data_IF_557978375511
#
_entry.id   IF_557978375511
#
_cell.length_a   1.000
_cell.length_b   1.000
_cell.length_c   1.000
_cell.angle_alpha   90.00
_cell.angle_beta   90.00
_cell.angle_gamma   90.00
#
_symmetry.space_group_name_H-M   'P 1'
#
loop_
_entity.id
_entity.type
_entity.pdbx_description
1 polymer ?
#
# COMPACT_ATOMS: atom_id res chain seq x y z
N UNK A 1 -1.45 16.87 -21.11
CA UNK A 1 -0.76 16.42 -22.15
C UNK A 1 -1.63 15.01 -22.95
N UNK A 2 -2.07 14.97 -23.91
CA UNK A 2 -3.20 13.75 -24.27
C UNK A 2 -2.76 12.47 -25.12
N UNK A 3 -1.96 11.47 -23.76
CA UNK A 3 -1.62 10.01 -24.48
C UNK A 3 -2.65 9.45 -25.31
N UNK A 4 -1.62 8.73 -26.63
CA UNK A 4 -2.60 8.11 -27.17
C UNK A 4 -3.13 6.63 -26.43
N UNK A 5 -1.91 6.17 -25.27
CA UNK A 5 -2.17 5.18 -24.54
C UNK A 5 -3.61 4.94 -23.78
N UNK A 6 -4.67 3.87 -24.08
CA UNK A 6 -5.28 3.58 -23.51
C UNK A 6 -5.74 2.85 -22.19
N UNK A 7 -5.87 3.53 -21.22
CA UNK A 7 -5.12 3.36 -19.45
C UNK A 7 -6.86 2.82 -19.23
N UNK A 8 -6.61 1.57 -18.47
CA UNK A 8 -7.84 1.19 -17.82
C UNK A 8 -7.43 0.98 -16.01
N UNK A 9 -8.67 1.31 -15.67
CA UNK A 9 -8.05 0.80 -13.65
C UNK A 9 -9.06 -0.46 -13.52
N UNK A 10 -8.33 -1.76 -12.83
CA UNK A 10 -9.58 -2.73 -12.09
C UNK A 10 -9.59 -2.58 -10.62
N UNK A 11 -10.29 -2.03 -9.66
CA UNK A 11 -10.10 -1.85 -8.33
C UNK A 11 -11.22 -2.85 -7.91
N UNK A 12 -11.64 -3.61 -6.99
CA UNK A 12 -12.10 -4.40 -6.29
C UNK A 12 -13.69 -4.20 -6.01
N UNK A 13 -13.70 -2.91 -6.00
CA UNK A 13 -14.94 -2.03 -6.08
C UNK A 13 -15.92 -1.67 -7.37
N UNK A 14 -15.31 -2.23 -7.91
CA UNK A 14 -16.11 -1.98 -9.61
C UNK A 14 -17.64 -3.15 -9.50
N UNK A 15 -18.55 -2.69 -10.51
CA UNK A 15 -19.84 -3.34 -10.52
C UNK A 15 -19.54 -4.88 -11.44
N UNK A 16 -20.25 -5.74 -11.08
CA UNK A 16 -20.28 -7.07 -12.22
C UNK A 16 -20.35 -6.23 -13.53
N UNK A 17 -21.12 -5.75 -14.29
CA UNK A 17 -21.38 -5.13 -15.58
C UNK A 17 -20.26 -4.67 -15.99
N UNK A 18 -19.37 -3.60 -14.90
CA UNK A 18 -18.36 -2.79 -15.56
C UNK A 18 -17.46 -3.97 -15.33
N UNK A 19 -16.94 -4.71 -14.41
CA UNK A 19 -16.05 -5.62 -14.56
C UNK A 19 -16.04 -6.50 -16.25
N UNK A 20 -17.32 -7.23 -16.47
CA UNK A 20 -17.25 -7.73 -17.65
C UNK A 20 -17.01 -6.79 -18.88
N UNK A 21 -17.50 -5.62 -18.79
CA UNK A 21 -16.62 -5.02 -19.93
C UNK A 21 -15.96 -4.21 -19.73
N UNK A 22 -14.71 -4.39 -18.70
CA UNK A 22 -13.26 -4.26 -18.62
C UNK A 22 -12.78 -5.53 -19.63
N UNK A 23 -13.30 -6.71 -18.95
CA UNK A 23 -12.91 -7.63 -19.57
C UNK A 23 -13.03 -8.66 -21.00
N UNK A 24 -14.17 -7.85 -21.33
CA UNK A 24 -13.80 -7.22 -22.83
C UNK A 24 -13.26 -6.89 -23.98
N UNK A 25 -12.94 -5.25 -23.20
CA UNK A 25 -12.25 -4.81 -23.66
C UNK A 25 -10.29 -5.15 -23.50
N UNK A 26 -9.94 -5.46 -22.52
CA UNK A 26 -8.97 -6.39 -21.93
C UNK A 26 -8.40 -7.89 -23.23
N UNK A 27 -9.77 -8.32 -23.42
CA UNK A 27 -9.29 -9.39 -24.03
C UNK A 27 -9.51 -9.11 -25.85
N UNK A 28 -10.18 -8.14 -26.30
CA UNK A 28 -10.29 -7.31 -27.25
C UNK A 28 -9.03 -6.48 -27.74
N UNK A 29 -8.14 -6.40 -26.91
CA UNK A 29 -6.47 -5.00 -26.69
C UNK A 29 -7.28 -4.05 -27.14
N UNK A 30 -8.08 -3.42 -26.57
CA UNK A 30 -8.67 -1.98 -26.43
C UNK A 30 -7.84 -1.69 -25.29
N UNK A 31 -7.00 -2.16 -24.61
CA UNK A 31 -6.21 -1.78 -23.27
C UNK A 31 -4.63 -1.51 -23.42
N UNK A 32 -3.75 -0.64 -23.68
CA UNK A 32 -2.57 -0.46 -23.39
C UNK A 32 -1.94 -0.80 -22.71
N UNK A 33 -2.18 -0.18 -21.45
CA UNK A 33 -1.56 -0.03 -19.88
C UNK A 33 -3.21 -0.36 -19.00
N UNK A 34 -2.92 -1.18 -18.43
CA UNK A 34 -3.84 -1.80 -17.00
C UNK A 34 -3.59 -2.15 -15.90
N UNK A 35 -4.22 -1.52 -14.84
CA UNK A 35 -3.34 -0.67 -13.46
C UNK A 35 -4.39 -1.90 -12.57
N UNK A 36 -3.86 -1.91 -11.75
CA UNK A 36 -5.52 -2.99 -10.67
C UNK A 36 -4.50 -3.56 -9.50
N UNK A 37 -5.11 -3.57 -8.58
CA UNK A 37 -4.49 -4.77 -7.14
C UNK A 37 -4.55 -6.49 -7.70
N UNK A 38 -4.60 -7.39 -6.60
CA UNK A 38 -4.49 -8.36 -7.23
C UNK A 38 -6.27 -8.47 -7.52
N UNK A 39 -6.82 -8.36 -8.01
CA UNK A 39 -8.14 -8.48 -8.63
C UNK A 39 -8.21 -8.66 -10.06
N UNK A 40 -6.28 -8.05 -10.78
CA UNK A 40 -5.97 -8.59 -11.83
C UNK A 40 -5.56 -10.04 -12.27
N UNK A 41 -5.12 -11.07 -11.44
CA UNK A 41 -5.03 -12.06 -11.31
C UNK A 41 -6.06 -13.19 -10.62
N UNK A 42 -7.30 -12.94 -10.67
CA UNK A 42 -8.57 -13.48 -10.75
C UNK A 42 -8.93 -14.28 -12.08
N UNK A 43 -9.43 -15.38 -11.52
CA UNK A 43 -9.76 -16.22 -12.69
C UNK A 43 -10.81 -15.42 -13.29
N UNK A 44 -10.70 -15.30 -14.72
CA UNK A 44 -11.65 -14.26 -15.96
C UNK A 44 -10.37 -13.24 -16.56
N UNK A 45 -9.80 -12.58 -16.29
CA UNK A 45 -9.00 -12.07 -16.65
C UNK A 45 -8.30 -12.35 -18.10
N UNK A 46 -8.33 -12.21 -19.42
CA UNK A 46 -7.90 -12.66 -20.73
C UNK A 46 -7.52 -11.05 -21.29
N UNK A 47 -5.89 -11.43 -21.55
CA UNK A 47 -5.36 -10.03 -22.39
C UNK A 47 -5.11 -10.46 -23.44
N UNK A 48 -4.84 -9.70 -24.88
CA UNK A 48 -5.19 -10.01 -26.18
C UNK A 48 -3.50 -10.21 -26.25
N UNK A 49 -2.54 -9.62 -25.62
CA UNK A 49 -0.99 -9.73 -25.90
C UNK A 49 -0.70 -8.73 -24.57
N UNK A 50 0.48 -9.50 -23.64
CA UNK A 50 0.77 -9.23 -22.96
C UNK A 50 2.20 -8.96 -22.88
N UNK A 51 2.87 -7.82 -23.08
CA UNK A 51 4.03 -7.78 -23.27
C UNK A 51 5.35 -7.46 -21.76
N UNK A 52 4.64 -6.73 -20.97
CA UNK A 52 5.11 -6.13 -19.66
C UNK A 52 4.28 -6.45 -18.41
N UNK A 53 4.58 -7.34 -17.26
CA UNK A 53 3.69 -6.84 -16.23
C UNK A 53 5.03 -6.30 -14.93
N UNK A 54 4.07 -5.39 -14.40
CA UNK A 54 4.79 -4.14 -13.62
C UNK A 54 4.25 -4.75 -12.16
N UNK A 55 5.28 -5.10 -11.27
CA UNK A 55 4.66 -5.26 -9.98
C UNK A 55 5.36 -4.35 -8.72
N UNK A 56 4.71 -3.75 -8.03
CA UNK A 56 4.96 -2.78 -6.71
C UNK A 56 4.29 -3.37 -5.64
N UNK A 57 6.06 -3.55 -4.55
CA UNK A 57 5.56 -4.09 -3.15
C UNK A 57 5.05 -5.50 -3.23
N UNK A 58 6.09 -6.62 -3.28
CA UNK A 58 5.64 -8.05 -3.55
C UNK A 58 5.28 -9.03 -2.54
N UNK A 59 4.57 -8.31 -1.83
CA UNK A 59 3.96 -9.34 -0.13
C UNK A 59 2.74 -10.62 -0.90
N UNK A 60 2.32 -10.32 -1.88
CA UNK A 60 1.35 -11.37 -2.45
C UNK A 60 1.25 -11.73 -4.04
N UNK A 61 2.71 -10.92 -4.64
CA UNK A 61 2.51 -11.33 -6.01
C UNK A 61 4.22 -12.48 -6.51
N UNK A 62 3.92 -13.67 -6.17
CA UNK A 62 4.48 -14.26 -5.76
C UNK A 62 5.37 -15.26 -6.80
N UNK A 63 5.61 -16.61 -6.70
CA UNK A 63 6.31 -17.21 -8.12
C UNK A 63 4.88 -17.90 -8.44
N UNK A 64 3.93 -18.34 -8.03
CA UNK A 64 3.07 -18.97 -8.53
C UNK A 64 2.19 -18.18 -9.31
N UNK A 65 2.16 -16.81 -8.87
CA UNK A 65 1.06 -16.17 -10.16
C UNK A 65 1.90 -15.90 -11.41
N UNK A 66 3.29 -15.98 -11.50
CA UNK A 66 3.88 -16.31 -12.80
C UNK A 66 3.99 -17.05 -13.42
N UNK A 67 4.12 -18.42 -12.37
CA UNK A 67 4.15 -20.02 -12.84
C UNK A 67 2.56 -19.88 -14.04
N UNK A 68 1.52 -19.45 -13.09
CA UNK A 68 0.26 -19.44 -14.01
C UNK A 68 0.29 -18.74 -15.17
N UNK A 69 1.25 -17.48 -15.58
CA UNK A 69 1.19 -16.93 -16.54
C UNK A 69 1.71 -17.72 -17.71
N UNK A 70 3.25 -18.68 -17.39
CA UNK A 70 3.86 -19.14 -18.06
C UNK A 70 2.91 -20.47 -18.42
N UNK A 71 2.36 -20.97 -17.78
CA UNK A 71 1.76 -21.73 -18.19
C UNK A 71 0.45 -22.12 -19.18
N UNK A 72 0.01 -21.05 -19.36
CA UNK A 72 -0.67 -20.62 -20.62
C UNK A 72 0.08 -19.59 -21.60
N UNK A 73 1.57 -20.46 -21.86
CA UNK A 73 1.92 -20.11 -23.21
C UNK A 73 2.96 -18.48 -23.48
N UNK A 74 2.19 -17.62 -22.09
CA UNK A 74 2.47 -16.19 -22.25
C UNK A 74 3.80 -15.71 -21.61
N UNK A 75 4.95 -15.35 -22.24
CA UNK A 75 6.14 -15.32 -21.69
C UNK A 75 6.23 -13.53 -21.58
N UNK A 76 5.80 -12.56 -20.75
CA UNK A 76 6.00 -11.35 -20.65
C UNK A 76 7.34 -11.35 -19.64
N UNK A 77 7.89 -9.70 -20.10
CA UNK A 77 8.71 -9.32 -19.24
C UNK A 77 8.16 -9.11 -17.88
N UNK A 78 8.78 -9.24 -16.65
CA UNK A 78 8.50 -8.85 -15.41
C UNK A 78 9.29 -7.81 -14.94
N UNK A 79 9.06 -6.70 -14.60
CA UNK A 79 9.55 -5.91 -13.45
C UNK A 79 9.03 -5.96 -11.98
N UNK A 80 9.91 -6.34 -10.86
CA UNK A 80 9.36 -6.17 -10.03
C UNK A 80 9.97 -4.92 -8.96
N UNK A 81 9.24 -4.09 -8.00
CA UNK A 81 9.65 -3.17 -7.65
C UNK A 81 9.98 -3.32 -5.67
N UNK A 82 10.71 -2.95 -5.16
CA UNK A 82 10.26 -3.41 -3.89
C UNK A 82 11.01 -2.26 -3.09
N UNK A 83 10.91 -1.01 -1.90
CA UNK A 83 11.20 -0.53 -1.42
C UNK A 83 12.05 -1.37 -0.06
N UNK A 84 10.97 -2.44 0.52
CA UNK A 84 11.82 -2.71 1.63
C UNK A 84 12.86 -4.08 1.35
N UNK A 85 14.08 -3.76 2.25
CA UNK A 85 15.12 -4.74 1.66
C UNK A 85 14.70 -6.81 2.12
N UNK A 86 14.18 -7.40 0.45
CA UNK A 86 14.50 -8.40 0.80
C UNK A 86 15.60 -9.01 1.14
N UNK A 87 16.33 -9.91 2.24
CA UNK A 87 17.62 -10.55 2.32
C UNK A 87 17.75 -11.59 1.08
N UNK A 88 18.72 -11.11 1.00
CA UNK A 88 19.39 -11.68 -0.59
C UNK A 88 19.15 -13.10 -0.49
N UNK A 89 18.97 -13.75 0.65
CA UNK A 89 19.00 -15.49 0.20
C UNK A 89 17.46 -15.83 0.17
N UNK A 90 16.46 -14.84 0.78
CA UNK A 90 15.17 -14.98 0.25
C UNK A 90 14.51 -14.59 -0.94
N UNK A 91 15.53 -13.51 -1.45
CA UNK A 91 15.34 -13.18 -2.79
C UNK A 91 16.04 -14.02 -3.92
N UNK A 92 16.95 -14.89 -3.45
CA UNK A 92 17.25 -15.87 -4.42
C UNK A 92 16.64 -17.29 -4.45
N UNK A 93 16.07 -17.53 -2.93
CA UNK A 93 14.92 -18.80 -2.93
C UNK A 93 13.36 -18.18 -3.68
N UNK A 94 13.47 -16.89 -3.41
CA UNK A 94 11.57 -16.24 -4.13
C UNK A 94 11.74 -15.78 -5.57
N UNK A 95 12.87 -15.41 -6.21
CA UNK A 95 13.23 -14.86 -6.95
C UNK A 95 14.37 -15.50 -7.86
N UNK A 96 14.35 -16.56 -7.64
CA UNK A 96 16.29 -17.52 -8.14
C UNK A 96 15.65 -17.18 -9.99
N UNK A 97 14.85 -16.82 -10.15
CA UNK A 97 14.58 -16.42 -11.87
C UNK A 97 14.75 -15.56 -12.54
N UNK A 98 14.93 -14.61 -11.42
CA UNK A 98 14.85 -13.04 -11.69
C UNK A 98 16.51 -12.15 -11.06
N UNK A 99 16.96 -11.47 -12.08
CA UNK A 99 18.16 -10.47 -12.16
C UNK A 99 18.11 -9.32 -11.50
N UNK A 100 18.32 -9.02 -10.14
CA UNK A 100 18.53 -7.84 -9.09
C UNK A 100 19.23 -6.99 -9.51
N UNK A 101 18.58 -5.62 -9.27
CA UNK A 101 18.88 -4.36 -9.93
C UNK A 101 18.88 -3.50 -8.10
N UNK A 102 19.74 -3.06 -7.48
CA UNK A 102 19.15 -1.99 -6.50
C UNK A 102 19.78 -0.97 -6.85
N UNK A 103 18.89 0.39 -6.41
CA UNK A 103 19.15 1.54 -6.91
C UNK A 103 19.63 2.15 -4.86
N UNK A 104 21.01 2.95 -5.07
CA UNK A 104 20.83 2.77 -3.76
C UNK A 104 21.15 4.59 -3.66
N UNK A 105 21.19 4.90 -2.64
CA UNK A 105 21.28 6.82 -1.96
C UNK A 105 19.50 7.24 -1.76
N UNK A 106 19.67 8.40 -1.54
CA UNK A 106 18.58 9.00 -1.69
C UNK A 106 18.34 10.25 -2.81
N UNK A 107 17.07 10.12 -3.23
CA UNK A 107 17.04 11.19 -4.40
C UNK A 107 17.28 12.76 -3.66
N UNK A 108 18.25 13.51 -4.19
CA UNK A 108 18.82 15.04 -3.95
C UNK A 108 17.71 15.91 -3.37
N UNK A 109 17.96 16.00 -1.80
CA UNK A 109 16.93 17.26 -1.31
C UNK A 109 15.97 16.72 -0.58
N UNK A 110 15.57 14.76 -0.54
CA UNK A 110 15.44 14.22 0.49
C UNK A 110 15.83 14.67 1.95
N UNK A 111 15.21 15.06 3.24
CA UNK A 111 15.95 15.19 4.63
C UNK A 111 15.82 14.20 5.39
N UNK A 112 17.21 13.94 5.88
CA UNK A 112 17.39 12.95 6.99
C UNK A 112 15.91 13.04 8.15
N UNK A 113 15.97 12.02 8.34
CA UNK A 113 14.88 11.16 9.37
C UNK A 113 15.37 11.12 10.49
N UNK A 114 15.56 11.80 11.31
CA UNK A 114 15.99 11.85 13.12
C UNK A 114 14.99 10.10 13.67
N UNK A 115 15.52 9.32 13.88
CA UNK A 115 14.75 8.45 14.85
C UNK A 115 14.91 8.69 15.94
N UNK A 116 13.64 8.48 17.03
CA UNK A 116 14.19 8.42 18.54
C UNK A 116 13.30 7.43 19.09
N UNK A 117 14.26 6.56 20.21
CA UNK A 117 13.38 5.29 21.22
C UNK A 117 13.25 6.19 22.06
N UNK A 118 11.86 6.28 22.79
CA UNK A 118 11.43 7.58 23.79
C UNK A 118 10.75 6.21 25.27
N UNK A 119 11.58 6.27 26.15
CA UNK A 119 11.03 5.61 27.05
C UNK A 119 9.63 6.11 27.78
N UNK A 120 8.86 5.06 28.62
CA UNK A 120 7.42 5.88 28.88
C UNK A 120 7.80 6.87 30.06
N UNK A 121 8.48 7.44 30.49
CA UNK A 121 8.94 8.47 31.54
C UNK A 121 8.79 9.94 31.03
N UNK A 122 9.40 9.19 29.75
CA UNK A 122 9.12 10.42 28.20
C UNK A 122 8.32 10.84 27.40
N UNK A 123 7.38 10.30 27.27
CA UNK A 123 5.97 10.00 26.77
C UNK A 123 5.59 11.70 26.62
N UNK A 124 5.44 12.09 27.74
CA UNK A 124 4.55 13.69 27.65
C UNK A 124 5.62 14.79 26.86
N UNK A 125 6.96 14.42 27.06
CA UNK A 125 7.67 15.43 26.09
C UNK A 125 7.76 14.98 24.86
N UNK A 126 7.65 13.65 24.44
CA UNK A 126 7.23 13.12 23.19
C UNK A 126 6.29 13.52 22.36
N UNK A 127 5.14 14.49 23.46
CA UNK A 127 3.92 14.18 22.84
C UNK A 127 3.55 15.55 22.77
N UNK A 128 4.39 16.48 23.51
CA UNK A 128 4.44 18.30 23.74
C UNK A 128 5.19 18.45 22.00
N UNK A 129 6.08 17.75 21.79
CA UNK A 129 7.17 17.70 20.41
C UNK A 129 5.96 17.76 19.04
N UNK A 130 5.45 16.45 19.51
CA UNK A 130 3.89 16.35 18.62
C UNK A 130 2.97 17.56 17.68
N UNK A 131 2.59 17.91 19.40
CA UNK A 131 1.70 19.31 19.18
C UNK A 131 2.35 20.11 18.80
N UNK A 132 3.37 20.36 19.26
CA UNK A 132 4.39 21.83 18.72
C UNK A 132 4.42 21.86 17.32
N UNK A 133 4.67 20.73 16.25
CA UNK A 133 4.76 20.32 14.97
C UNK A 133 3.42 20.53 14.61
N UNK A 134 2.14 20.09 15.10
CA UNK A 134 0.99 19.62 14.45
C UNK A 134 0.33 21.81 14.76
N UNK A 135 0.95 22.34 15.80
CA UNK A 135 0.63 23.66 15.86
C UNK A 135 1.68 24.77 14.60
N UNK A 136 2.53 23.94 14.56
CA UNK A 136 3.38 24.85 13.21
C UNK A 136 2.38 24.28 11.70
N UNK A 137 1.72 23.98 11.92
CA UNK A 137 0.75 23.51 10.47
C UNK A 137 1.15 21.96 10.33
N UNK A 138 2.25 21.41 10.62
CA UNK A 138 2.67 19.64 10.18
C UNK A 138 1.83 19.19 10.54
N UNK A 139 1.89 17.46 9.74
CA UNK A 139 0.80 16.60 10.27
C UNK A 139 1.45 15.35 11.07
N UNK A 140 1.23 14.58 11.91
CA UNK A 140 1.81 13.81 12.51
C UNK A 140 0.73 12.43 12.43
N UNK A 141 1.26 11.51 12.32
CA UNK A 141 0.98 9.57 12.21
C UNK A 141 1.00 9.14 13.48
N UNK A 142 0.02 8.82 13.96
CA UNK A 142 -0.09 7.95 15.28
C UNK A 142 0.08 6.15 14.97
N UNK A 143 0.46 5.40 14.99
CA UNK A 143 0.18 3.88 14.63
C UNK A 143 0.12 3.32 16.20
N UNK A 144 -0.93 2.42 15.88
CA UNK A 144 -1.01 1.39 16.89
C UNK A 144 -1.12 0.22 16.46
N UNK A 145 -1.23 -1.01 16.83
CA UNK A 145 -1.12 -2.31 16.40
C UNK A 145 -2.71 -2.97 16.11
N UNK A 146 -3.06 -2.64 17.58
CA UNK A 146 -4.26 -3.24 17.06
C UNK A 146 -5.93 -1.89 16.98
N UNK A 147 -7.12 -2.54 16.68
CA UNK A 147 -8.37 -1.71 15.94
C UNK A 147 -8.85 -1.39 17.54
N UNK A 148 -9.36 -2.45 18.04
CA UNK A 148 -9.84 -2.54 19.27
C UNK A 148 -9.39 -3.40 20.04
N UNK A 149 -9.17 -3.32 21.60
CA UNK A 149 -8.55 -4.07 22.61
C UNK A 149 -9.12 -5.45 22.64
N UNK A 150 -8.33 -6.08 22.98
CA UNK A 150 -8.60 -7.65 23.06
C UNK A 150 -7.90 -8.85 24.02
N UNK A 151 -8.57 -9.26 24.72
CA UNK A 151 -8.39 -9.69 26.11
C UNK A 151 -7.32 -10.86 25.69
N UNK A 152 -7.04 -11.46 24.25
CA UNK A 152 -5.83 -11.98 24.15
C UNK A 152 -4.81 -11.83 24.12
N UNK A 153 -4.57 -10.81 23.54
CA UNK A 153 -3.49 -9.37 23.60
C UNK A 153 -3.35 -8.16 23.95
N UNK A 154 -2.63 -8.08 25.23
CA UNK A 154 -2.39 -6.88 25.97
C UNK A 154 -1.65 -5.67 25.53
N UNK A 155 -2.38 -5.26 23.97
CA UNK A 155 -1.72 -4.15 23.41
C UNK A 155 -2.31 -3.04 23.26
N UNK A 156 -2.06 -1.83 23.13
CA UNK A 156 -3.19 -0.58 22.64
C UNK A 156 -3.66 -0.49 21.81
N UNK A 157 -4.85 0.05 22.30
CA UNK A 157 -5.98 -0.27 20.33
C UNK A 157 -6.36 1.15 20.13
N UNK A 158 -6.18 1.74 18.78
CA UNK A 158 -6.14 2.90 18.20
C UNK A 158 -7.96 3.48 18.61
N UNK A 159 -8.92 2.96 18.43
CA UNK A 159 -9.94 3.58 19.28
C UNK A 159 -9.79 3.60 20.74
N UNK A 160 -9.57 3.28 21.79
CA UNK A 160 -9.26 3.29 23.15
C UNK A 160 -8.58 4.46 23.08
N UNK A 161 -7.35 4.85 22.55
CA UNK A 161 -6.26 5.82 23.00
C UNK A 161 -6.69 6.89 21.14
N UNK A 162 -7.53 7.35 21.02
CA UNK A 162 -7.90 8.27 20.07
C UNK A 162 -8.89 8.74 21.33
N UNK A 163 -9.52 8.35 22.14
CA UNK A 163 -9.94 9.45 23.45
C UNK A 163 -9.31 9.69 23.79
N UNK A 164 -8.37 8.75 24.85
CA UNK A 164 -7.27 9.30 25.53
C UNK A 164 -6.58 10.75 24.77
N UNK A 165 -5.79 10.33 24.10
CA UNK A 165 -5.08 11.53 23.21
C UNK A 165 -6.07 12.99 22.96
N UNK A 166 -7.12 12.86 22.33
CA UNK A 166 -8.23 14.04 22.80
C UNK A 166 -8.49 14.38 23.75
N UNK A 167 -8.66 13.77 24.88
CA UNK A 167 -8.49 14.29 26.20
C UNK A 167 -7.28 14.81 26.72
N UNK A 168 -6.58 14.31 26.46
CA UNK A 168 -4.93 14.48 27.48
C UNK A 168 -4.08 15.51 26.03
N UNK A 169 -3.33 14.80 26.15
CA UNK A 169 -1.49 15.56 25.13
C UNK A 169 -1.68 16.02 24.04
N UNK A 170 -3.19 15.81 23.22
CA UNK A 170 -3.37 16.26 21.98
C UNK A 170 -4.83 16.99 22.03
N UNK A 171 -5.21 17.33 23.10
CA UNK A 171 -6.64 18.12 23.14
C UNK A 171 -6.63 19.56 22.91
N UNK A 172 -7.46 19.61 21.73
CA UNK A 172 -7.90 20.93 20.83
C UNK A 172 -7.03 20.81 19.46
N UNK A 173 -5.83 19.40 18.98
CA UNK A 173 -5.72 19.18 17.77
C UNK A 173 -7.24 18.32 17.15
N UNK A 174 -7.16 18.50 15.49
CA UNK A 174 -7.80 17.51 14.82
C UNK A 174 -7.25 16.05 14.94
N UNK A 175 -7.56 14.88 15.63
CA UNK A 175 -7.78 13.89 15.35
C UNK A 175 -8.39 13.31 14.44
N UNK A 176 -8.33 12.35 13.70
CA UNK A 176 -8.99 11.43 13.07
C UNK A 176 -8.38 9.82 12.84
N UNK A 177 -9.39 9.02 12.79
CA UNK A 177 -9.10 7.84 12.65
C UNK A 177 -8.92 6.15 11.53
N UNK A 178 -8.36 6.05 11.08
CA UNK A 178 -7.76 5.20 10.28
C UNK A 178 -7.45 3.83 10.45
N UNK A 179 -8.40 3.09 10.18
CA UNK A 179 -8.23 1.63 10.20
C UNK A 179 -8.78 0.77 9.41
N UNK A 180 -8.01 -0.14 9.05
CA UNK A 180 -8.66 -1.88 8.29
C UNK A 180 -10.52 -2.01 7.99
N UNK A 181 -10.96 -2.00 9.35
CA UNK A 181 -12.22 -2.68 9.45
C UNK A 181 -13.19 -1.23 9.34
N UNK A 182 -12.69 0.23 8.68
CA UNK A 182 -13.90 1.27 8.20
C UNK A 182 -14.07 0.38 6.40
N UNK A 183 -15.42 1.62 6.27
CA UNK A 183 -15.68 1.67 4.92
C UNK A 183 -14.85 2.08 4.11
N UNK A 184 -14.83 1.65 2.94
CA UNK A 184 -13.77 1.92 1.80
C UNK A 184 -13.84 3.48 1.74
N UNK A 185 -15.32 4.53 1.96
CA UNK A 185 -15.60 5.71 1.19
C UNK A 185 -15.65 6.68 2.39
N UNK A 186 -15.58 6.24 4.31
CA UNK A 186 -15.27 6.61 5.08
C UNK A 186 -13.94 6.36 5.24
N UNK A 187 -12.85 5.99 4.61
CA UNK A 187 -11.51 6.19 4.53
C UNK A 187 -10.97 7.09 3.49
N UNK A 188 -11.69 7.18 2.83
CA UNK A 188 -11.14 8.43 1.46
C UNK A 188 -11.43 9.50 2.41
N UNK A 189 -12.82 9.63 3.13
CA UNK A 189 -13.63 10.79 3.79
C UNK A 189 -12.00 11.13 4.75
N UNK A 190 -11.88 10.65 5.04
CA UNK A 190 -10.74 10.65 6.20
C UNK A 190 -9.46 11.31 5.95
N UNK A 191 -8.65 10.27 4.90
CA UNK A 191 -7.87 10.89 3.99
C UNK A 191 -8.01 12.38 3.29
N UNK A 192 -8.72 12.94 2.74
CA UNK A 192 -8.97 14.07 2.62
C UNK A 192 -9.20 15.25 3.02
N UNK A 193 -9.54 15.03 4.48
CA UNK A 193 -9.84 15.78 5.72
C UNK A 193 -8.18 16.62 5.89
#
# INVERSE_FOLDING_TARGET
AGSRVRLALLTGGLSKTKRDEFYARAESGDIDLLIGTHALLEEGLRMANVGLVIVDEQHRFGVAQRAKLRSKGVWPHYLVLTATPIPRTLAMTLFGDLDVSVIEGLPPGRPEIETRLVPDREAKAAWQFVRERITAGEQAFVVYPLVEESEAMPLKAATGELEQLRRGELAGCRLDLLHGKMKSAEKGEVMQR
#
